data_IF_411830677668
#
_entry.id   IF_411830677668
#
_cell.length_a   1.000
_cell.length_b   1.000
_cell.length_c   1.000
_cell.angle_alpha   90.00
_cell.angle_beta   90.00
_cell.angle_gamma   90.00
#
_symmetry.space_group_name_H-M   'P 1'
#
loop_
_entity.id
_entity.type
_entity.pdbx_description
1 polymer ?
#
# COMPACT_ATOMS: atom_id res chain seq x y z
N UNK A 1 -2.54 -34.55 17.75
CA UNK A 1 -2.05 -34.69 16.25
C UNK A 1 -2.91 -34.32 15.24
N UNK A 2 -3.05 -32.84 15.54
CA UNK A 2 -3.96 -31.62 14.43
C UNK A 2 -3.64 -32.62 12.91
N UNK A 3 -4.96 -32.66 12.65
CA UNK A 3 -4.83 -32.93 11.49
C UNK A 3 -4.65 -31.43 10.39
N UNK A 4 -3.13 -31.65 9.63
CA UNK A 4 -3.08 -30.59 8.55
C UNK A 4 -3.65 -30.63 7.70
N UNK A 5 -4.50 -29.42 7.45
CA UNK A 5 -5.61 -28.87 6.16
C UNK A 5 -5.29 -29.28 4.73
N UNK A 6 -5.59 -29.90 4.05
CA UNK A 6 -5.34 -29.92 2.52
C UNK A 6 -4.64 -28.76 2.29
N UNK A 7 -5.11 -27.64 2.11
CA UNK A 7 -4.45 -25.98 2.25
C UNK A 7 -2.80 -25.77 2.67
N UNK A 8 -2.09 -26.55 3.97
CA UNK A 8 -1.35 -26.43 4.52
C UNK A 8 -0.32 -27.39 3.94
N UNK A 9 -0.43 -28.61 3.14
CA UNK A 9 0.44 -29.62 2.43
C UNK A 9 0.59 -29.02 0.52
N UNK A 10 -0.34 -27.79 0.15
CA UNK A 10 -0.18 -27.15 -0.48
C UNK A 10 0.68 -25.70 -0.52
N UNK A 11 0.91 -25.16 0.65
CA UNK A 11 1.52 -24.59 1.10
C UNK A 11 3.19 -24.92 1.29
N UNK A 12 3.13 -25.89 1.63
CA UNK A 12 4.24 -26.58 1.75
C UNK A 12 5.32 -26.81 0.42
N UNK A 13 4.25 -27.30 -0.45
CA UNK A 13 4.88 -28.07 -1.43
C UNK A 13 5.03 -26.52 -2.59
N UNK A 14 4.40 -25.35 -2.40
CA UNK A 14 4.61 -23.94 -2.85
C UNK A 14 5.97 -23.51 -2.29
N UNK A 15 6.01 -23.57 -0.90
CA UNK A 15 7.27 -23.26 -0.23
C UNK A 15 8.86 -23.66 -0.78
N UNK A 16 8.52 -25.51 -0.65
CA UNK A 16 9.57 -26.10 -1.55
C UNK A 16 10.28 -25.70 -3.10
N UNK A 17 9.27 -25.77 -4.03
CA UNK A 17 9.45 -25.19 -5.31
C UNK A 17 9.53 -23.70 -5.79
N UNK A 18 8.91 -22.69 -4.57
CA UNK A 18 9.41 -21.20 -5.53
C UNK A 18 10.43 -20.92 -4.42
N UNK A 19 10.57 -21.09 -3.35
CA UNK A 19 11.64 -20.73 -2.27
C UNK A 19 12.62 -19.86 -2.95
N UNK A 20 13.41 -20.78 -3.47
CA UNK A 20 15.02 -20.52 -4.42
C UNK A 20 14.19 -19.29 -5.55
N UNK A 21 13.47 -19.30 -5.91
CA UNK A 21 12.92 -18.55 -7.29
C UNK A 21 12.46 -17.31 -6.57
N UNK A 22 12.31 -17.15 -5.72
CA UNK A 22 11.84 -16.14 -4.62
C UNK A 22 13.01 -15.47 -4.23
N UNK A 23 13.75 -16.09 -3.40
CA UNK A 23 15.17 -15.28 -2.75
C UNK A 23 15.53 -14.97 -3.83
N UNK A 24 16.01 -15.40 -5.10
CA UNK A 24 16.52 -15.15 -6.44
C UNK A 24 16.34 -13.74 -7.04
N UNK A 25 14.76 -13.70 -6.72
CA UNK A 25 13.97 -12.71 -7.29
C UNK A 25 14.49 -11.21 -6.01
N UNK A 26 14.39 -11.25 -5.07
CA UNK A 26 14.71 -10.63 -4.43
C UNK A 26 15.87 -10.10 -4.44
N UNK A 27 17.43 -10.62 -4.68
CA UNK A 27 19.12 -10.64 -4.66
C UNK A 27 18.87 -9.43 -6.40
N UNK A 28 17.99 -10.25 -6.96
CA UNK A 28 18.17 -9.31 -8.21
C UNK A 28 17.92 -8.09 -8.52
N UNK A 29 16.32 -8.23 -7.26
CA UNK A 29 15.92 -6.62 -6.95
C UNK A 29 16.64 -5.48 -6.43
N UNK A 30 17.19 -5.95 -5.20
CA UNK A 30 18.23 -5.66 -3.88
C UNK A 30 19.55 -5.15 -4.55
N UNK A 31 20.11 -5.54 -5.93
CA UNK A 31 21.47 -4.99 -6.17
C UNK A 31 22.58 -5.06 -5.02
N UNK A 32 22.56 -5.00 -4.02
CA UNK A 32 23.85 -4.88 -2.97
C UNK A 32 24.15 -6.24 -2.78
N UNK A 33 24.21 -7.71 -2.82
CA UNK A 33 24.38 -8.72 -2.58
C UNK A 33 24.00 -9.39 -1.34
N UNK A 34 23.37 -8.46 -0.69
CA UNK A 34 22.81 -8.85 0.90
C UNK A 34 22.06 -10.20 1.16
N UNK A 35 22.98 -10.82 1.55
CA UNK A 35 22.18 -12.25 1.57
C UNK A 35 21.13 -12.44 2.68
N UNK A 36 21.53 -12.07 3.59
CA UNK A 36 20.56 -11.97 4.93
C UNK A 36 19.74 -11.06 4.82
N UNK A 37 19.54 -10.07 4.34
CA UNK A 37 17.85 -9.49 3.89
C UNK A 37 17.69 -10.26 2.79
N UNK A 38 17.77 -10.78 1.73
CA UNK A 38 17.10 -11.62 1.15
C UNK A 38 16.21 -13.02 1.55
N UNK A 39 17.26 -13.07 2.40
CA UNK A 39 16.34 -14.38 3.20
C UNK A 39 15.51 -13.99 4.33
N UNK A 40 15.52 -12.77 4.99
CA UNK A 40 14.44 -12.52 5.61
C UNK A 40 13.36 -11.76 5.00
N UNK A 41 13.29 -11.39 3.63
CA UNK A 41 12.24 -11.03 2.85
C UNK A 41 11.56 -12.08 1.91
N UNK A 42 12.51 -12.83 1.84
CA UNK A 42 12.00 -14.10 1.33
C UNK A 42 10.97 -15.04 2.92
N UNK A 43 11.27 -15.02 3.84
CA UNK A 43 10.76 -15.53 4.73
C UNK A 43 8.93 -14.67 5.14
N UNK A 44 9.12 -13.19 5.44
CA UNK A 44 8.13 -12.39 5.14
C UNK A 44 7.13 -12.57 3.75
N UNK A 45 7.66 -13.02 3.18
CA UNK A 45 6.81 -13.28 1.37
C UNK A 45 6.14 -14.63 1.96
N UNK A 46 7.19 -15.35 2.02
CA UNK A 46 5.76 -16.79 2.63
C UNK A 46 5.25 -16.91 3.59
N UNK A 47 5.55 -16.21 4.80
CA UNK A 47 4.29 -15.32 5.36
C UNK A 47 3.23 -15.32 5.37
N UNK A 48 3.43 -14.03 4.40
CA UNK A 48 2.08 -13.40 3.88
C UNK A 48 0.93 -14.24 3.03
N UNK A 49 2.06 -15.22 2.11
CA UNK A 49 1.52 -16.31 1.56
C UNK A 49 0.43 -17.01 2.45
N UNK A 50 1.09 -17.69 3.88
CA UNK A 50 0.53 -18.05 4.38
C UNK A 50 -0.61 -18.21 5.48
N UNK A 51 -0.41 -16.93 5.88
CA UNK A 51 -1.75 -15.75 6.37
C UNK A 51 -2.56 -15.91 5.40
N UNK A 52 -2.69 -15.85 3.75
CA UNK A 52 -3.77 -15.68 2.79
C UNK A 52 -4.29 -17.03 2.03
N UNK A 53 -3.58 -18.24 2.79
CA UNK A 53 -3.81 -19.47 2.05
C UNK A 53 -4.76 -19.79 1.51
N UNK A 54 -5.63 -19.72 2.54
CA UNK A 54 -7.30 -19.65 2.31
C UNK A 54 -8.13 -19.18 1.20
N UNK A 55 -7.37 -17.54 0.61
CA UNK A 55 -7.57 -16.66 -0.20
C UNK A 55 -7.11 -16.91 -1.72
N UNK A 56 -6.13 -17.81 -1.96
CA UNK A 56 -5.39 -17.98 -3.04
C UNK A 56 -5.54 -19.26 -3.46
N UNK A 57 -5.94 -19.69 -4.87
CA UNK A 57 -6.12 -20.96 -5.11
C UNK A 57 -4.74 -21.56 -5.23
N UNK A 58 -3.74 -21.75 -4.16
CA UNK A 58 -2.77 -22.50 -4.48
C UNK A 58 -2.46 -23.65 -5.39
N UNK A 59 -3.05 -24.22 -5.91
CA UNK A 59 -2.82 -25.26 -6.97
C UNK A 59 -2.87 -24.87 -8.34
N UNK A 60 -2.53 -23.39 -8.80
CA UNK A 60 -2.63 -22.65 -9.44
C UNK A 60 -1.40 -22.06 -9.53
N UNK A 61 -0.07 -22.22 -10.32
CA UNK A 61 1.05 -21.89 -10.16
C UNK A 61 1.83 -20.46 -9.77
N UNK A 62 1.75 -20.21 -8.35
CA UNK A 62 1.17 -19.13 -7.67
C UNK A 62 2.91 -18.06 -7.96
N UNK A 63 3.72 -18.66 -8.83
CA UNK A 63 4.84 -17.86 -9.19
C UNK A 63 4.74 -16.80 -9.42
N UNK A 64 3.74 -16.40 -9.82
CA UNK A 64 3.51 -14.43 -10.62
C UNK A 64 2.93 -13.93 -9.43
N UNK A 65 2.09 -14.27 -8.73
CA UNK A 65 1.64 -13.75 -7.47
C UNK A 65 2.70 -13.53 -5.97
N UNK A 66 3.93 -14.68 -6.00
CA UNK A 66 4.91 -14.66 -5.12
C UNK A 66 6.15 -13.57 -5.29
N UNK A 67 6.46 -13.33 -7.30
CA UNK A 67 7.13 -12.33 -7.30
C UNK A 67 6.56 -10.86 -6.85
N UNK A 68 4.85 -10.75 -7.12
CA UNK A 68 4.57 -10.17 -6.20
C UNK A 68 4.90 -9.38 -4.55
N UNK A 69 4.53 -10.25 -4.28
CA UNK A 69 4.31 -10.09 -2.82
C UNK A 69 5.74 -9.91 -2.15
N UNK A 70 6.90 -10.78 -2.81
CA UNK A 70 8.40 -10.11 -2.77
C UNK A 70 8.60 -8.85 -3.34
N UNK A 71 8.06 -8.50 -3.92
CA UNK A 71 8.31 -6.68 -4.31
C UNK A 71 7.73 -6.13 -3.48
N UNK A 72 6.29 -5.96 -2.54
CA UNK A 72 5.50 -5.82 -2.25
C UNK A 72 6.59 -5.95 -0.58
N UNK A 73 7.30 -6.54 0.14
CA UNK A 73 7.88 -7.06 0.89
C UNK A 73 9.37 -6.10 1.01
N UNK A 74 9.79 -6.13 -0.38
CA UNK A 74 10.87 -5.15 -0.40
C UNK A 74 10.57 -4.32 -0.65
N UNK A 75 9.53 -3.39 -0.89
CA UNK A 75 9.04 -1.98 -0.46
C UNK A 75 8.22 -1.52 1.01
N UNK A 76 7.97 -2.73 1.64
CA UNK A 76 7.42 -2.14 3.20
C UNK A 76 8.95 -1.96 4.04
N UNK A 77 10.26 -3.12 3.62
CA UNK A 77 10.99 -2.78 3.81
C UNK A 77 12.04 -1.50 3.95
N UNK A 78 12.52 -0.89 2.88
CA UNK A 78 12.62 0.44 2.63
C UNK A 78 11.76 1.12 2.64
N UNK A 79 10.10 1.64 2.87
CA UNK A 79 9.56 2.43 3.57
C UNK A 79 9.73 2.46 4.83
N UNK A 80 9.74 1.65 5.65
CA UNK A 80 9.61 1.45 6.94
C UNK A 80 11.36 1.99 7.57
N UNK A 81 12.22 1.28 6.71
CA UNK A 81 13.92 2.37 6.69
C UNK A 81 14.12 3.69 6.73
N UNK A 82 12.94 4.67 5.62
CA UNK A 82 12.91 5.74 5.47
C UNK A 82 12.12 6.44 6.66
N UNK A 83 11.14 5.74 7.18
CA UNK A 83 10.40 6.86 8.23
C UNK A 83 11.01 6.53 9.10
N UNK A 84 11.46 7.92 9.19
CA UNK A 84 12.17 8.14 10.90
C UNK A 84 10.76 8.77 11.65
N UNK A 85 10.80 8.16 12.54
CA UNK A 85 10.10 8.14 13.74
C UNK A 85 10.61 9.61 14.66
N UNK A 86 10.22 10.78 14.12
CA UNK A 86 10.61 11.69 15.31
C UNK A 86 9.64 11.70 16.30
N UNK A 87 10.04 11.58 17.76
CA UNK A 87 9.15 11.60 17.98
C UNK A 87 9.25 13.46 18.85
N UNK A 88 7.68 13.43 18.01
CA UNK A 88 6.73 14.74 18.17
C UNK A 88 6.17 14.67 19.69
N UNK A 89 6.99 14.92 20.65
CA UNK A 89 6.60 15.52 21.99
C UNK A 89 7.30 14.82 22.74
N UNK A 90 8.38 15.25 23.86
CA UNK A 90 8.56 15.26 24.88
C UNK A 90 8.00 15.95 26.63
N UNK A 91 6.72 16.68 25.93
CA UNK A 91 6.34 17.49 26.82
C UNK A 91 5.88 17.03 27.89
N UNK A 92 5.52 15.67 28.22
CA UNK A 92 4.44 15.51 29.91
C UNK A 92 6.03 15.45 30.79
N UNK A 93 7.08 14.79 30.52
CA UNK A 93 7.95 14.59 31.37
C UNK A 93 8.78 15.49 31.96
N UNK A 94 8.16 16.65 31.93
CA UNK A 94 8.19 18.17 33.14
C UNK A 94 7.32 18.16 33.54
N UNK A 95 5.92 16.96 34.04
CA UNK A 95 5.34 16.95 35.14
C UNK A 95 5.02 16.19 35.91
N UNK A 96 6.83 15.06 35.85
CA UNK A 96 6.96 13.55 36.51
C UNK A 96 7.03 14.49 37.75
N UNK A 97 7.53 15.55 38.51
CA UNK A 97 8.38 16.26 39.67
C UNK A 97 7.23 16.79 39.95
N UNK A 98 5.86 16.79 39.72
CA UNK A 98 5.01 18.08 40.76
C UNK A 98 4.57 17.44 41.99
N UNK A 99 5.00 18.18 43.17
CA UNK A 99 4.62 17.30 44.65
C UNK A 99 3.16 17.08 44.18
N UNK A 100 3.28 15.82 45.31
CA UNK A 100 1.45 15.55 44.93
C UNK A 100 0.89 16.21 46.70
N UNK A 101 -0.36 16.68 45.89
CA UNK A 101 -1.28 16.63 46.97
C UNK A 101 -2.13 15.53 47.52
N UNK A 102 -1.65 15.39 49.29
CA UNK A 102 -2.67 14.52 49.98
C UNK A 102 -3.69 14.66 49.86
N UNK A 103 -4.55 14.00 48.95
CA UNK A 103 -6.05 13.64 49.23
C UNK A 103 -6.46 12.39 48.97
N UNK A 104 -6.56 12.42 50.29
CA UNK A 104 -7.73 10.22 50.06
C UNK A 104 -7.62 9.92 49.41
N UNK A 105 -6.55 8.80 49.13
CA UNK A 105 -6.68 7.35 48.85
C UNK A 105 -7.08 6.75 47.62
N UNK A 106 -7.52 7.92 47.01
CA UNK A 106 -7.62 7.24 45.64
C UNK A 106 -6.33 8.29 44.12
N UNK A 107 -5.72 7.66 43.57
CA UNK A 107 -5.40 8.85 42.76
C UNK A 107 -6.17 9.06 41.38
N UNK A 108 -6.89 10.44 41.01
CA UNK A 108 -7.39 10.84 40.34
C UNK A 108 -6.20 11.64 39.40
N UNK A 109 -5.61 11.18 38.47
CA UNK A 109 -5.36 12.32 37.24
C UNK A 109 -6.39 13.02 36.99
N UNK A 110 -5.49 14.28 37.05
CA UNK A 110 -6.33 15.80 37.04
C UNK A 110 -7.27 15.69 35.33
N UNK A 111 -8.94 16.34 35.43
CA UNK A 111 -9.12 15.87 33.98
C UNK A 111 -8.94 16.56 32.81
N UNK A 112 -7.56 16.47 32.54
CA UNK A 112 -6.99 16.76 31.92
C UNK A 112 -6.24 15.09 31.39
N UNK A 113 -7.16 14.03 31.27
CA UNK A 113 -6.53 13.36 30.77
C UNK A 113 -6.09 13.02 29.49
N UNK A 114 -5.52 12.33 29.15
CA UNK A 114 -4.82 12.03 27.87
C UNK A 114 -6.12 12.29 26.36
N UNK A 115 -6.08 13.54 26.43
CA UNK A 115 -6.79 13.82 25.25
C UNK A 115 -5.76 13.86 23.91
N UNK A 116 -5.39 12.38 23.58
CA UNK A 116 -5.06 11.91 21.78
C UNK A 116 -6.05 12.91 21.35
N UNK A 117 -5.91 14.24 21.08
CA UNK A 117 -5.95 15.30 20.03
C UNK A 117 -5.95 14.36 18.68
N UNK A 118 -7.03 13.53 18.70
CA UNK A 118 -7.67 13.13 17.04
C UNK A 118 -7.46 14.06 16.17
N UNK A 119 -6.54 14.79 15.93
CA UNK A 119 -6.39 15.45 14.40
C UNK A 119 -7.32 14.74 13.69
N UNK A 120 -7.93 15.58 13.30
CA UNK A 120 -9.16 14.88 11.78
C UNK A 120 -8.26 13.82 11.08
N UNK A 121 -8.64 12.84 10.90
CA UNK A 121 -7.51 11.89 10.14
C UNK A 121 -8.23 12.96 8.65
N UNK A 122 -7.18 12.75 8.00
CA UNK A 122 -7.64 13.24 6.34
C UNK A 122 -7.98 12.15 5.52
N UNK A 123 -8.80 11.54 6.02
CA UNK A 123 -9.76 10.41 5.90
C UNK A 123 -11.05 10.66 5.73
N UNK A 124 -11.43 11.72 6.90
CA UNK A 124 -12.53 12.32 6.92
C UNK A 124 -13.19 13.06 6.35
N UNK A 125 -12.33 14.05 5.34
CA UNK A 125 -13.19 14.81 4.82
C UNK A 125 -13.40 14.01 2.82
N UNK A 126 -14.57 14.40 2.57
CA UNK A 126 -15.19 13.37 1.27
C UNK A 126 -14.07 14.15 0.17
N UNK A 127 -13.32 13.38 -0.04
CA UNK A 127 -12.52 13.50 -1.27
C UNK A 127 -13.45 13.70 -2.61
N UNK A 128 -13.67 15.05 -2.92
CA UNK A 128 -13.74 15.30 -4.24
C UNK A 128 -12.88 15.53 -5.01
N UNK A 129 -12.52 14.88 -6.39
CA UNK A 129 -11.61 15.35 -7.56
C UNK A 129 -11.93 16.31 -8.15
N UNK A 130 -10.70 17.63 -7.73
CA UNK A 130 -11.46 18.97 -8.58
C UNK A 130 -10.10 19.09 -9.55
N UNK A 131 -10.30 19.03 -11.05
CA UNK A 131 -9.50 19.42 -12.01
C UNK A 131 -9.12 20.84 -11.72
N UNK A 132 -7.91 21.03 -12.01
CA UNK A 132 -7.41 22.43 -12.10
C UNK A 132 -8.12 23.15 -13.55
N UNK A 133 -8.90 23.66 -13.59
CA UNK A 133 -9.96 24.41 -14.79
C UNK A 133 -9.50 24.44 -16.03
N UNK A 134 -8.39 24.07 -16.62
CA UNK A 134 -7.49 23.54 -17.66
C UNK A 134 -7.54 22.72 -18.95
N UNK A 135 -8.90 21.93 -18.73
CA UNK A 135 -9.11 21.22 -19.94
C UNK A 135 -10.56 21.32 -20.62
N UNK A 136 -10.98 22.80 -21.07
CA UNK A 136 -12.32 22.50 -22.04
C UNK A 136 -11.47 22.28 -23.23
N UNK A 137 -11.87 20.98 -23.77
CA UNK A 137 -11.10 20.85 -25.33
C UNK A 137 -12.23 19.44 -25.52
N UNK A 138 -13.17 19.53 -25.48
CA UNK A 138 -14.04 18.71 -26.73
C UNK A 138 -15.21 18.83 -26.43
N UNK A 139 -16.12 19.96 -27.19
CA UNK A 139 -17.21 20.68 -27.15
C UNK A 139 -18.57 20.11 -26.84
N UNK A 140 -18.63 18.65 -26.37
CA UNK A 140 -19.73 17.59 -25.76
C UNK A 140 -19.52 16.88 -24.47
N UNK A 141 -18.39 17.05 -23.69
CA UNK A 141 -18.02 15.69 -22.65
C UNK A 141 -18.03 16.60 -21.21
N UNK A 142 -18.88 16.20 -20.62
CA UNK A 142 -18.84 16.76 -18.81
C UNK A 142 -17.33 16.60 -18.59
N UNK A 143 -16.93 17.48 -17.36
CA UNK A 143 -15.66 17.51 -16.92
C UNK A 143 -15.05 16.95 -16.75
N UNK A 144 -13.63 16.65 -16.75
CA UNK A 144 -13.06 15.65 -16.91
C UNK A 144 -12.96 14.46 -15.18
N UNK A 145 -13.47 15.81 -14.21
CA UNK A 145 -13.17 15.51 -12.85
C UNK A 145 -14.80 14.58 -12.48
N UNK A 146 -15.79 15.52 -13.05
CA UNK A 146 -17.35 14.50 -12.80
C UNK A 146 -17.24 13.37 -13.34
N UNK A 147 -16.87 13.35 -14.34
CA UNK A 147 -16.54 12.03 -14.99
C UNK A 147 -15.51 10.93 -15.03
N UNK A 148 -14.72 11.95 -13.29
CA UNK A 148 -13.84 10.50 -12.63
C UNK A 148 -14.51 10.14 -11.55
N UNK A 149 -15.49 11.42 -10.85
CA UNK A 149 -15.95 10.91 -9.39
C UNK A 149 -17.58 10.04 -9.40
N UNK A 150 -18.14 10.41 -10.93
CA UNK A 150 -18.78 9.39 -11.55
C UNK A 150 -18.44 8.12 -11.10
N UNK A 151 -17.49 7.61 -11.39
CA UNK A 151 -16.79 5.86 -11.09
C UNK A 151 -16.31 6.16 -10.04
N UNK A 152 -16.53 6.71 -9.00
CA UNK A 152 -15.54 6.20 -7.45
C UNK A 152 -16.86 5.92 -6.51
N UNK A 153 -16.79 5.42 -5.86
CA UNK A 153 -17.30 4.69 -4.73
C UNK A 153 -16.72 4.46 -3.07
N UNK A 154 -16.83 5.26 -1.89
CA UNK A 154 -16.22 5.14 -0.71
C UNK A 154 -16.25 4.03 -0.30
N UNK A 155 -15.68 3.08 0.47
CA UNK A 155 -15.85 1.96 1.02
C UNK A 155 -15.36 2.37 2.77
N UNK A 156 -15.98 1.61 3.19
CA UNK A 156 -16.02 1.22 5.30
C UNK A 156 -14.49 1.27 5.73
N UNK A 157 -13.20 0.73 4.78
CA UNK A 157 -11.98 0.90 4.88
C UNK A 157 -11.18 1.80 4.69
N UNK A 158 -11.91 2.94 4.10
CA UNK A 158 -11.20 4.05 4.11
C UNK A 158 -10.53 4.14 2.52
N UNK A 159 -10.74 3.33 1.90
CA UNK A 159 -10.56 3.39 0.34
C UNK A 159 -11.50 3.68 -0.47
N UNK A 160 -11.43 4.57 -1.60
CA UNK A 160 -12.38 5.24 -2.42
C UNK A 160 -11.84 3.89 -3.98
N UNK A 161 -12.56 3.16 -3.78
CA UNK A 161 -12.65 1.73 -5.15
C UNK A 161 -13.09 2.90 -6.99
N UNK A 162 -12.29 2.68 -7.42
CA UNK A 162 -12.77 2.53 -8.68
C UNK A 162 -14.02 1.62 -8.99
N UNK A 163 -15.33 2.22 -9.99
CA UNK A 163 -16.66 0.99 -10.18
C UNK A 163 -15.93 1.16 -12.01
N UNK A 164 -15.41 1.73 -12.82
CA UNK A 164 -15.53 1.62 -13.69
C UNK A 164 -14.06 0.82 -14.51
N UNK A 165 -13.85 0.36 -15.39
CA UNK A 165 -12.97 -0.62 -16.51
C UNK A 165 -11.79 -0.89 -15.21
N UNK A 166 -11.27 -2.28 -15.05
CA UNK A 166 -10.66 -2.95 -14.31
C UNK A 166 -9.57 -3.98 -15.32
N UNK A 167 -8.53 -3.60 -15.96
CA UNK A 167 -7.63 -4.50 -16.46
C UNK A 167 -7.20 -5.88 -15.42
N UNK A 168 -6.62 -6.44 -16.66
CA UNK A 168 -6.40 -7.82 -15.71
C UNK A 168 -4.92 -7.87 -14.62
N UNK A 169 -4.77 -6.85 -14.70
CA UNK A 169 -3.66 -6.59 -13.40
C UNK A 169 -4.17 -5.79 -12.41
N UNK A 170 -5.65 -5.88 -12.13
CA UNK A 170 -6.51 -5.74 -10.55
C UNK A 170 -6.51 -3.93 -10.94
N UNK A 171 -6.06 -3.07 -11.90
CA UNK A 171 -5.76 -1.81 -11.65
C UNK A 171 -7.43 -1.16 -12.85
N UNK A 172 -7.95 -0.38 -12.29
CA UNK A 172 -8.31 0.58 -13.07
C UNK A 172 -8.19 1.58 -14.36
N UNK A 173 -8.62 1.40 -15.22
CA UNK A 173 -8.14 2.31 -16.26
C UNK A 173 -9.18 3.34 -16.33
N UNK A 174 -8.88 4.76 -16.71
CA UNK A 174 -9.42 5.96 -17.07
C UNK A 174 -8.98 6.29 -18.73
N UNK A 175 -10.31 6.93 -19.29
CA UNK A 175 -9.80 7.66 -20.32
C UNK A 175 -9.34 9.18 -20.29
N UNK A 176 -8.21 9.63 -20.46
CA UNK A 176 -8.16 10.93 -20.77
C UNK A 176 -7.41 11.47 -21.73
N UNK A 177 -8.48 12.86 -22.31
CA UNK A 177 -8.04 13.25 -24.00
C UNK A 177 -7.49 11.79 -24.65
N UNK A 178 -8.14 11.15 -24.90
CA UNK A 178 -8.07 10.21 -25.80
C UNK A 178 -7.19 9.21 -25.43
N UNK A 179 -6.53 9.38 -24.29
CA UNK A 179 -5.30 8.26 -23.77
C UNK A 179 -5.68 7.35 -22.71
N UNK A 180 -5.38 6.08 -22.56
CA UNK A 180 -5.92 5.50 -21.45
C UNK A 180 -4.96 5.52 -20.48
N UNK A 181 -4.84 5.70 -19.10
CA UNK A 181 -4.34 6.03 -17.95
C UNK A 181 -4.78 5.18 -16.79
N UNK A 182 -3.83 4.74 -15.99
CA UNK A 182 -4.50 3.79 -14.67
C UNK A 182 -5.14 5.36 -13.85
N UNK A 183 -6.43 4.94 -13.49
CA UNK A 183 -7.21 5.63 -12.32
C UNK A 183 -6.75 6.12 -11.40
N UNK A 184 -5.80 5.69 -10.90
CA UNK A 184 -4.87 5.85 -9.07
C UNK A 184 -4.06 6.91 -9.72
N UNK A 185 -3.34 6.57 -11.19
CA UNK A 185 -2.59 7.63 -11.42
C UNK A 185 -3.15 9.27 -12.10
N UNK A 186 -4.43 8.58 -12.35
CA UNK A 186 -5.38 10.42 -12.25
C UNK A 186 -5.48 10.84 -11.34
N UNK A 187 -5.77 10.57 -10.52
CA UNK A 187 -5.86 10.72 -9.47
C UNK A 187 -4.97 11.28 -8.15
N UNK A 188 -3.35 10.31 -8.54
CA UNK A 188 -2.43 11.63 -8.47
C UNK A 188 -1.86 12.83 -9.02
N UNK A 189 -2.32 12.77 -10.53
CA UNK A 189 -2.19 13.82 -11.03
C UNK A 189 -3.24 15.02 -10.66
N UNK A 190 -4.66 14.59 -10.13
CA UNK A 190 -5.50 15.61 -10.12
C UNK A 190 -4.86 16.27 -8.75
N UNK A 191 -4.61 15.66 -7.66
CA UNK A 191 -4.58 16.10 -5.93
C UNK A 191 -3.19 16.98 -6.09
N UNK A 192 -2.09 15.78 -6.21
CA UNK A 192 -1.00 16.06 -6.08
C UNK A 192 -0.05 16.81 -7.27
N UNK A 193 -0.51 16.65 -8.24
CA UNK A 193 -0.09 17.67 -9.89
C UNK A 193 1.39 16.45 -10.58
N UNK A 194 2.23 16.58 -11.18
CA UNK A 194 3.12 15.64 -12.23
C UNK A 194 3.93 14.64 -11.40
N UNK A 195 3.85 13.17 -11.57
CA UNK A 195 4.55 12.64 -10.83
C UNK A 195 6.41 12.66 -11.43
N UNK A 196 7.30 12.42 -10.55
CA UNK A 196 8.58 13.50 -10.44
C UNK A 196 9.06 12.05 -11.81
N UNK A 197 10.32 12.91 -12.07
CA UNK A 197 10.80 11.91 -13.11
C UNK A 197 11.61 10.61 -12.33
N UNK A 198 11.40 9.34 -12.96
CA UNK A 198 12.09 7.91 -12.19
C UNK A 198 11.02 7.70 -10.85
N UNK A 199 10.31 8.18 -10.81
CA UNK A 199 8.94 7.62 -10.05
C UNK A 199 7.82 7.34 -10.70
N UNK A 200 7.60 6.06 -9.85
CA UNK A 200 5.75 5.75 -9.60
C UNK A 200 5.19 5.66 -8.99
N UNK A 201 3.52 5.78 -9.23
CA UNK A 201 2.67 5.89 -7.98
C UNK A 201 2.32 4.09 -8.01
N UNK A 202 2.20 4.64 -6.30
CA UNK A 202 2.06 3.34 -5.52
C UNK A 202 0.87 3.71 -4.02
N UNK A 203 0.44 2.56 -3.92
CA UNK A 203 -0.64 2.70 -2.85
C UNK A 203 0.28 1.83 -1.86
N UNK A 204 -0.37 3.12 -0.96
CA UNK A 204 -0.09 3.22 0.74
C UNK A 204 -0.91 1.96 1.87
N UNK A 205 -2.29 1.94 1.24
CA UNK A 205 -3.23 0.85 1.03
C UNK A 205 -2.72 -0.70 1.55
N UNK A 206 -2.02 -1.48 0.47
CA UNK A 206 -1.38 -2.18 0.28
C UNK A 206 -0.65 -2.46 1.49
N UNK A 207 -0.04 -1.85 2.37
CA UNK A 207 0.58 -2.19 3.43
C UNK A 207 -0.01 -2.25 5.22
N UNK A 208 -1.31 -1.44 4.98
CA UNK A 208 -2.06 -0.61 5.97
C UNK A 208 -3.35 -1.39 6.79
N UNK A 209 -3.97 -2.30 5.49
CA UNK A 209 -4.40 -3.19 5.68
C UNK A 209 -4.27 -5.05 5.80
N UNK A 210 -4.54 -5.74 6.72
CA UNK A 210 -3.73 -7.17 7.09
C UNK A 210 -4.39 -8.04 5.84
N UNK A 211 -5.45 -7.65 5.03
CA UNK A 211 -6.46 -8.36 4.05
C UNK A 211 -6.09 -8.11 2.57
N UNK A 212 -4.64 -7.32 2.36
CA UNK A 212 -3.98 -6.96 1.35
C UNK A 212 -3.53 -8.68 0.62
N UNK A 213 -4.28 -9.31 0.08
CA UNK A 213 -3.00 -10.48 -0.86
C UNK A 213 -2.08 -10.05 -1.93
N UNK A 214 -2.08 -8.86 -1.83
CA UNK A 214 -0.83 -8.11 -3.16
C UNK A 214 -1.35 -8.18 -4.52
N UNK A 215 -2.07 -9.67 -4.78
CA UNK A 215 -2.73 -9.78 -6.08
C UNK A 215 -3.15 -9.30 -7.07
N UNK A 216 -3.55 -9.47 -8.17
CA UNK A 216 -4.41 -8.96 -8.94
C UNK A 216 -6.02 -8.99 -8.47
N UNK A 217 -6.38 -9.95 -8.09
CA UNK A 217 -7.40 -10.03 -7.10
C UNK A 217 -7.84 -8.91 -6.04
N UNK A 218 -6.66 -8.40 -4.97
CA UNK A 218 -6.71 -7.42 -4.19
C UNK A 218 -7.62 -5.94 -4.74
N UNK A 219 -8.73 -5.72 -4.10
CA UNK A 219 -9.26 -4.78 -3.83
C UNK A 219 -8.66 -3.37 -3.76
N UNK A 220 -7.24 -3.37 -2.90
CA UNK A 220 -6.61 -1.99 -3.38
C UNK A 220 -6.00 -1.33 -4.01
N UNK A 221 -6.24 -2.51 -4.95
CA UNK A 221 -5.21 -2.17 -6.40
C UNK A 221 -6.41 -1.16 -7.17
N UNK A 222 -7.55 -1.06 -6.88
CA UNK A 222 -8.89 0.03 -7.18
C UNK A 222 -9.07 1.00 -6.92
N UNK A 223 -8.37 1.35 -5.31
CA UNK A 223 -8.00 2.35 -4.99
C UNK A 223 -7.57 3.56 -5.54
N UNK A 224 -8.28 4.83 -5.40
CA UNK A 224 -8.05 6.12 -6.22
C UNK A 224 -7.87 7.09 -5.03
N UNK A 225 -8.02 7.00 -3.79
CA UNK A 225 -8.09 8.09 -2.43
C UNK A 225 -6.44 8.54 -2.76
N UNK A 226 -6.65 9.76 -2.95
CA UNK A 226 -4.88 10.40 -2.79
C UNK A 226 -4.10 10.17 -1.16
N UNK A 227 -4.85 10.20 -0.07
CA UNK A 227 -4.28 9.87 0.81
C UNK A 227 -3.78 8.36 1.03
N UNK A 228 -4.08 7.83 0.07
CA UNK A 228 -3.22 6.84 -0.42
C UNK A 228 -2.30 5.91 -1.62
N UNK A 229 -1.98 7.08 -2.04
CA UNK A 229 -1.13 7.52 -3.13
C UNK A 229 0.33 8.27 -2.64
N UNK A 230 1.08 7.47 -2.89
CA UNK A 230 2.53 7.78 -3.14
C UNK A 230 3.25 7.51 -3.78
N UNK A 231 4.20 8.15 -3.76
CA UNK A 231 5.68 7.75 -4.82
C UNK A 231 6.93 7.61 -4.83
N UNK A 232 7.13 6.45 -5.40
CA UNK A 232 8.24 5.80 -5.15
C UNK A 232 9.29 5.88 -6.21
N UNK A 233 10.61 5.72 -6.13
CA UNK A 233 11.87 5.74 -7.20
C UNK A 233 11.38 4.16 -7.58
N UNK A 234 11.46 4.53 -8.95
CA UNK A 234 11.76 3.67 -10.24
C UNK A 234 12.72 2.68 -9.97
N UNK A 235 13.90 2.77 -9.21
CA UNK A 235 15.64 2.55 -9.32
C UNK A 235 15.15 1.14 -8.44
N UNK A 236 13.94 1.29 -7.27
CA UNK A 236 13.75 0.42 -6.38
C UNK A 236 12.72 -1.32 -7.17
N UNK A 237 12.92 -0.72 -8.34
CA UNK A 237 11.64 -1.44 -9.35
C UNK A 237 11.60 -2.18 -10.65
N UNK A 238 11.89 -0.85 -11.31
CA UNK A 238 12.45 -1.72 -12.45
C UNK A 238 14.04 -2.91 -12.50
N UNK A 239 13.23 -4.02 -13.43
CA UNK A 239 14.39 -5.03 -13.79
C UNK A 239 15.58 -4.07 -14.45
N UNK A 240 16.84 -3.81 -14.20
CA UNK A 240 17.53 -3.83 -14.89
C UNK A 240 17.62 -5.05 -15.67
N UNK A 241 16.66 -4.37 -16.52
CA UNK A 241 16.96 -5.12 -18.09
C UNK A 241 18.29 -5.05 -18.49
N UNK A 242 18.82 -5.99 -18.48
CA UNK A 242 20.57 -6.56 -18.95
C UNK A 242 20.08 -5.69 -20.34
N UNK A 243 21.58 -4.76 -20.33
CA UNK A 243 21.98 -4.71 -21.29
C UNK A 243 22.74 -5.53 -22.14
N UNK A 244 22.13 -6.46 -22.69
CA UNK A 244 21.99 -7.39 -23.39
C UNK A 244 22.37 -6.61 -25.15
N UNK A 245 24.19 -5.99 -25.23
CA UNK A 245 24.40 -5.95 -26.67
C UNK A 245 24.67 -7.90 -26.65
#
# INVERSE_FOLDING_TARGET
MSTLTATDDLFAAAYRNYRRMVRWAILDQLGTGDTYLADDLTQDTFLRLYVHKDKVDLARSPGGLLKTMARHSIHKHYKAKRNVEVVFDTGDWQFADRAMESADGYYTPAQTGFRTYRAPQKSDRPVTFTAPDKVVADGNRKPLAERFNAKTKPMPNGCIHWTGYVGKAGYGSFNAAGKMHTAHRIAYLMHFGPVPAKHMVSHSCHDRDAACVAGPECLHRRCVNPDHLTTIETSLTSRRRSAAR
#
